data_IF_703023995186
#
_entry.id   IF_703023995186
#
_cell.length_a   1.000
_cell.length_b   1.000
_cell.length_c   1.000
_cell.angle_alpha   90.00
_cell.angle_beta   90.00
_cell.angle_gamma   90.00
#
_symmetry.space_group_name_H-M   'P 1'
#
loop_
_entity.id
_entity.type
_entity.pdbx_description
1 polymer ?
#
# COMPACT_ATOMS: atom_id res chain seq x y z
N UNK A 1 -57.52 13.92 35.80
CA UNK A 1 -57.08 12.31 35.44
C UNK A 1 -55.82 11.74 34.35
N UNK A 2 -55.10 11.07 35.55
CA UNK A 2 -54.80 9.63 35.94
C UNK A 2 -54.56 8.89 34.16
N UNK A 3 -53.60 8.48 33.96
CA UNK A 3 -52.24 8.23 34.43
C UNK A 3 -51.48 7.65 33.90
N UNK A 4 -50.20 7.54 34.53
CA UNK A 4 -49.13 6.28 34.13
C UNK A 4 -48.89 5.59 35.28
N UNK A 5 -48.68 4.20 35.15
CA UNK A 5 -48.37 3.46 36.48
C UNK A 5 -46.66 3.55 35.86
N UNK A 6 -46.26 3.17 36.78
CA UNK A 6 -44.32 2.73 37.10
C UNK A 6 -44.10 1.54 37.39
N UNK A 7 -43.45 0.45 36.61
CA UNK A 7 -43.20 -0.37 37.40
C UNK A 7 -41.76 -0.74 36.90
N UNK A 8 -40.97 -1.01 38.72
CA UNK A 8 -39.48 -1.36 39.07
C UNK A 8 -39.48 -2.78 38.60
N UNK A 9 -38.86 -3.72 39.37
CA UNK A 9 -37.56 -4.07 38.78
C UNK A 9 -37.56 -5.99 39.03
N UNK A 10 -36.81 -6.60 38.83
CA UNK A 10 -36.86 -8.12 39.06
C UNK A 10 -35.51 -8.85 38.64
N UNK A 11 -34.89 -8.20 39.19
CA UNK A 11 -33.29 -8.65 39.64
C UNK A 11 -33.24 -10.34 40.19
N UNK A 12 -33.35 -11.60 39.89
CA UNK A 12 -33.16 -12.13 40.66
C UNK A 12 -31.81 -12.62 40.82
N UNK A 13 -31.14 -12.82 41.91
CA UNK A 13 -30.44 -13.47 42.66
C UNK A 13 -30.23 -15.13 42.28
N UNK A 14 -29.38 -15.96 42.13
CA UNK A 14 -28.10 -15.91 42.99
C UNK A 14 -27.44 -17.34 42.30
N UNK A 15 -26.19 -17.16 42.67
CA UNK A 15 -25.31 -18.53 42.66
C UNK A 15 -23.94 -17.94 43.20
N UNK A 16 -23.42 -18.15 44.49
CA UNK A 16 -22.47 -17.93 44.87
C UNK A 16 -21.39 -19.13 44.36
N UNK A 17 -20.63 -19.17 43.74
CA UNK A 17 -19.39 -20.06 44.10
C UNK A 17 -18.20 -19.23 44.52
N UNK A 18 -17.92 -19.19 45.62
CA UNK A 18 -16.76 -19.14 46.28
C UNK A 18 -15.77 -20.46 46.30
N UNK A 19 -14.62 -20.50 45.92
CA UNK A 19 -13.95 -21.28 45.98
C UNK A 19 -12.52 -20.39 46.09
N UNK A 20 -11.96 -20.36 47.27
CA UNK A 20 -10.49 -20.22 47.87
C UNK A 20 -9.36 -20.88 47.46
N UNK A 21 -8.91 -20.47 46.66
CA UNK A 21 -7.36 -21.36 46.04
C UNK A 21 -6.55 -20.31 46.17
N UNK A 22 -5.66 -20.00 47.43
CA UNK A 22 -4.69 -19.65 47.91
C UNK A 22 -3.41 -20.11 47.54
N UNK A 23 -2.75 -19.93 46.25
CA UNK A 23 -1.51 -20.40 46.06
C UNK A 23 -0.97 -18.69 45.70
N UNK A 24 -0.19 -18.15 46.14
CA UNK A 24 0.91 -17.00 46.34
C UNK A 24 1.85 -17.39 45.32
N UNK A 25 1.65 -16.76 44.12
CA UNK A 25 2.80 -17.28 43.23
C UNK A 25 3.49 -14.90 42.74
N UNK A 26 4.63 -15.24 42.76
CA UNK A 26 4.81 -13.56 43.04
C UNK A 26 4.44 -13.10 41.40
N UNK A 27 3.92 -11.58 41.33
CA UNK A 27 3.46 -11.38 40.37
C UNK A 27 4.18 -11.42 38.97
N UNK A 28 4.35 -12.02 38.12
CA UNK A 28 4.70 -12.48 37.30
C UNK A 28 3.81 -11.36 35.87
N UNK A 29 4.00 -10.02 35.63
CA UNK A 29 3.65 -9.43 34.42
C UNK A 29 2.92 -10.00 33.66
N UNK A 30 1.41 -9.26 33.92
CA UNK A 30 0.47 -9.13 32.29
C UNK A 30 0.93 -7.62 32.10
N UNK A 31 1.92 -7.64 30.23
CA UNK A 31 1.65 -6.31 30.21
C UNK A 31 0.08 -6.23 29.71
N UNK A 32 -0.63 -5.25 29.97
CA UNK A 32 -1.75 -4.75 28.67
C UNK A 32 -1.17 -4.58 27.49
N UNK A 33 -2.16 -5.67 26.72
CA UNK A 33 -2.06 -5.19 25.20
C UNK A 33 -1.57 -3.96 25.16
N UNK A 34 -0.12 -2.99 24.90
CA UNK A 34 0.20 -2.08 24.11
C UNK A 34 -0.68 -2.22 23.07
N UNK A 35 -1.09 -0.87 22.99
CA UNK A 35 -1.75 -0.80 21.27
C UNK A 35 -0.36 -0.45 20.85
N UNK A 36 0.26 -1.17 19.92
CA UNK A 36 1.55 -1.31 19.29
C UNK A 36 1.26 0.23 18.27
N UNK A 37 1.52 0.82 18.74
CA UNK A 37 2.46 2.41 17.84
C UNK A 37 2.76 2.17 16.56
N UNK A 38 2.30 2.23 15.65
CA UNK A 38 2.50 2.37 14.07
C UNK A 38 3.78 1.54 13.86
N UNK A 39 3.75 0.18 13.90
CA UNK A 39 5.02 -0.15 13.09
C UNK A 39 4.92 -0.35 11.77
N UNK A 40 5.30 0.37 11.27
CA UNK A 40 5.51 0.74 9.76
C UNK A 40 5.58 -0.80 9.20
N UNK A 41 4.43 -0.86 7.97
CA UNK A 41 4.69 -1.88 7.07
C UNK A 41 5.64 -2.40 6.25
N UNK A 42 6.13 -3.43 6.79
CA UNK A 42 7.80 -3.99 5.80
C UNK A 42 7.13 -3.67 4.06
N UNK A 43 8.77 -3.02 3.84
CA UNK A 43 8.32 -3.23 2.42
C UNK A 43 7.75 -5.41 1.69
N UNK A 44 7.65 -5.19 0.69
CA UNK A 44 7.31 -6.75 -0.64
C UNK A 44 8.38 -7.14 -1.05
N UNK A 45 8.84 -8.26 -0.13
CA UNK A 45 10.08 -8.89 -0.52
C UNK A 45 9.21 -10.48 -1.65
N UNK A 46 8.10 -10.52 -2.02
CA UNK A 46 7.16 -11.65 -2.79
C UNK A 46 6.34 -10.85 -4.06
N UNK A 47 6.67 -11.03 -5.21
CA UNK A 47 5.83 -10.97 -6.19
C UNK A 47 4.34 -10.83 -5.56
N UNK A 48 3.89 -11.77 -5.38
CA UNK A 48 2.26 -11.67 -4.90
C UNK A 48 1.99 -10.91 -3.60
N UNK A 49 3.12 -10.68 -2.72
CA UNK A 49 2.90 -9.77 -1.72
C UNK A 49 2.81 -7.95 -2.19
N UNK A 50 3.73 -7.67 -3.26
CA UNK A 50 4.01 -6.41 -3.87
C UNK A 50 2.21 -6.33 -4.44
N UNK A 51 1.86 -7.09 -5.18
CA UNK A 51 0.94 -7.25 -6.01
C UNK A 51 -0.79 -6.52 -5.06
N UNK A 52 -0.57 -7.31 -3.67
CA UNK A 52 -1.51 -7.08 -2.66
C UNK A 52 -1.32 -5.62 -2.02
N UNK A 53 0.19 -5.45 -1.65
CA UNK A 53 0.64 -4.13 -1.20
C UNK A 53 -0.04 -3.04 -2.00
N UNK A 54 0.34 -3.22 -3.53
CA UNK A 54 -0.17 -2.18 -4.54
C UNK A 54 -2.01 -2.09 -4.28
N UNK A 55 -2.37 -2.77 -4.79
CA UNK A 55 -4.20 -3.04 -4.85
C UNK A 55 -4.37 -2.38 -3.31
N UNK A 56 -4.23 -3.21 -2.09
CA UNK A 56 -4.33 -2.35 -1.06
C UNK A 56 -4.25 -0.90 -1.08
N UNK A 57 -3.45 -0.04 -1.33
CA UNK A 57 -2.81 0.92 -1.39
C UNK A 57 -3.68 2.13 -2.37
N UNK A 58 -4.34 1.36 -3.38
CA UNK A 58 -4.71 2.16 -4.30
C UNK A 58 -6.25 2.00 -3.98
N UNK A 59 -7.00 0.66 -3.37
CA UNK A 59 -8.23 0.76 -2.77
C UNK A 59 -8.38 1.40 -1.33
N UNK A 60 -7.24 1.75 -0.37
CA UNK A 60 -7.45 2.45 0.83
C UNK A 60 -7.05 3.83 0.82
N UNK A 61 -6.29 4.29 -0.30
CA UNK A 61 -6.20 5.90 -0.78
C UNK A 61 -4.73 5.79 -0.38
N UNK A 62 -4.01 4.92 0.28
CA UNK A 62 -2.47 4.97 1.02
C UNK A 62 -1.75 5.57 0.05
N UNK A 63 -1.39 6.79 -0.12
CA UNK A 63 -0.40 7.69 -0.44
C UNK A 63 0.60 7.12 -0.27
N UNK A 64 1.12 7.37 1.32
CA UNK A 64 2.20 7.30 2.40
C UNK A 64 2.92 5.90 2.02
N UNK A 65 1.67 4.79 1.89
CA UNK A 65 2.75 3.40 1.35
C UNK A 65 2.90 3.08 -0.22
N UNK A 66 2.12 3.82 -1.30
CA UNK A 66 2.33 3.95 -2.34
C UNK A 66 3.69 4.72 -2.00
N UNK A 67 3.96 5.77 -1.75
CA UNK A 67 5.07 6.72 -1.60
C UNK A 67 6.27 6.10 -1.02
N UNK A 68 6.54 5.53 -0.44
CA UNK A 68 7.62 3.87 0.42
C UNK A 68 7.92 3.57 -0.39
N UNK A 69 6.95 2.58 -1.25
CA UNK A 69 7.29 1.72 -2.32
C UNK A 69 8.04 2.25 -3.65
N UNK A 70 8.09 3.48 -3.77
CA UNK A 70 8.76 4.06 -4.89
C UNK A 70 9.84 4.71 -4.72
N UNK A 71 11.30 4.37 -5.57
CA UNK A 71 12.43 4.58 -5.56
C UNK A 71 12.50 6.06 -5.72
N UNK A 72 12.83 7.33 -5.08
CA UNK A 72 13.17 8.59 -5.24
C UNK A 72 14.45 8.98 -5.54
N UNK A 73 15.78 8.23 -6.04
CA UNK A 73 16.85 8.37 -6.41
C UNK A 73 16.74 9.26 -7.29
N UNK A 74 17.34 10.38 -7.49
CA UNK A 74 17.41 11.15 -8.86
C UNK A 74 16.62 11.76 -9.64
N UNK A 75 15.35 11.59 -8.56
CA UNK A 75 13.99 12.32 -9.08
C UNK A 75 13.94 13.92 -8.81
N UNK A 76 14.12 14.76 -9.74
CA UNK A 76 13.21 15.94 -9.22
C UNK A 76 12.11 16.18 -8.58
N UNK A 77 12.20 17.41 -8.13
CA UNK A 77 10.55 17.99 -7.51
C UNK A 77 9.53 17.82 -8.47
N UNK A 78 9.97 18.21 -9.77
CA UNK A 78 8.57 18.69 -10.57
C UNK A 78 7.98 17.21 -11.12
N UNK A 79 8.85 16.46 -10.95
CA UNK A 79 8.47 14.82 -11.61
C UNK A 79 7.70 14.02 -10.25
N UNK A 80 8.59 14.35 -9.42
CA UNK A 80 8.13 13.25 -8.36
C UNK A 80 6.48 14.12 -7.95
N UNK A 81 6.48 15.61 -8.25
CA UNK A 81 4.83 15.64 -8.13
C UNK A 81 3.74 15.21 -9.37
N UNK A 82 4.12 15.02 -10.41
CA UNK A 82 3.92 14.54 -11.69
C UNK A 82 3.64 12.55 -11.09
N UNK A 83 4.54 12.33 -10.60
CA UNK A 83 4.55 10.75 -10.25
C UNK A 83 3.76 10.57 -9.68
N UNK A 84 3.38 11.45 -8.10
CA UNK A 84 2.30 11.21 -7.34
C UNK A 84 1.00 11.82 -7.82
N UNK A 85 0.51 12.48 -8.17
CA UNK A 85 -0.67 12.65 -9.19
C UNK A 85 -1.06 11.55 -10.11
N UNK A 86 -0.17 11.26 -11.22
CA UNK A 86 -0.94 9.37 -11.95
C UNK A 86 -0.84 8.60 -10.58
N UNK A 87 -0.35 8.36 -9.47
CA UNK A 87 -0.42 7.47 -8.23
C UNK A 87 -2.31 8.00 -8.29
N UNK A 88 -1.88 9.32 -7.60
CA UNK A 88 -3.43 9.12 -6.93
C UNK A 88 -4.92 9.03 -7.90
N UNK A 89 -4.75 9.36 -9.47
CA UNK A 89 -5.68 9.44 -10.38
C UNK A 89 -5.81 7.86 -10.45
N UNK A 90 -5.12 6.64 -9.70
CA UNK A 90 -5.43 5.52 -9.52
C UNK A 90 -6.62 5.30 -8.27
N UNK A 91 -6.62 6.48 -7.33
CA UNK A 91 -7.10 5.51 -5.79
C UNK A 91 -8.51 5.49 -6.14
N UNK A 92 -9.51 4.93 -5.58
CA UNK A 92 -10.82 4.05 -4.92
C UNK A 92 -11.15 3.95 -6.86
N UNK A 93 -10.29 3.88 -7.68
CA UNK A 93 -10.73 2.86 -9.13
C UNK A 93 -11.09 1.12 -8.90
N UNK A 94 -12.05 0.86 -9.06
CA UNK A 94 -12.50 -0.61 -9.23
C UNK A 94 -10.98 -1.40 -9.67
N UNK A 95 -10.64 -2.34 -9.29
CA UNK A 95 -9.57 -3.02 -9.69
C UNK A 95 -10.16 -4.23 -10.50
N UNK A 96 -9.70 -4.75 -11.96
CA UNK A 96 -10.38 -5.57 -12.48
C UNK A 96 -8.83 -7.05 -12.23
N UNK A 97 -7.94 -6.39 -12.44
CA UNK A 97 -6.43 -7.39 -12.31
C UNK A 97 -5.33 -6.90 -12.25
N UNK A 98 -4.41 -7.17 -10.64
CA UNK A 98 -3.20 -6.43 -11.18
C UNK A 98 -2.32 -7.81 -11.18
N UNK A 99 -1.57 -7.88 -11.90
CA UNK A 99 -0.39 -8.67 -12.32
C UNK A 99 1.15 -8.07 -12.29
N UNK A 100 1.80 -9.06 -11.30
CA UNK A 100 3.61 -8.86 -12.23
C UNK A 100 4.23 -9.66 -12.98
N UNK A 101 4.14 -8.83 -14.58
CA UNK A 101 4.87 -9.73 -14.87
C UNK A 101 6.34 -9.05 -14.96
N UNK A 102 6.93 -10.33 -16.38
CA UNK A 102 8.67 -10.29 -16.43
C UNK A 102 8.44 -8.71 -17.39
N UNK A 103 9.57 -7.70 -17.50
CA UNK A 103 9.58 -7.07 -18.66
C UNK A 103 10.22 -7.11 -19.59
N UNK A 104 9.74 -6.78 -20.75
CA UNK A 104 9.99 -7.16 -22.09
C UNK A 104 11.14 -6.55 -22.50
N UNK A 105 12.51 -7.01 -23.26
CA UNK A 105 13.46 -7.30 -23.40
C UNK A 105 13.90 -5.72 -23.99
N UNK A 106 12.75 -5.10 -24.64
CA UNK A 106 13.03 -3.67 -25.22
C UNK A 106 11.67 -2.98 -24.58
N UNK A 107 11.44 -3.03 -23.42
CA UNK A 107 10.19 -2.40 -22.42
C UNK A 107 10.61 -0.96 -22.45
N UNK A 108 12.00 -0.68 -22.05
CA UNK A 108 12.81 0.51 -21.83
C UNK A 108 13.34 1.47 -23.00
N UNK A 109 13.20 0.53 -24.26
CA UNK A 109 14.31 1.21 -25.37
C UNK A 109 13.64 2.81 -26.00
N UNK A 110 12.33 2.63 -26.22
CA UNK A 110 11.53 3.27 -26.87
C UNK A 110 11.78 5.06 -25.85
N UNK A 111 11.61 5.06 -24.24
CA UNK A 111 11.81 6.06 -23.29
C UNK A 111 13.37 6.33 -22.95
N UNK A 112 14.37 5.61 -23.52
CA UNK A 112 16.21 5.46 -22.99
C UNK A 112 16.37 6.09 -24.49
N UNK A 113 15.82 5.64 -25.86
CA UNK A 113 16.47 5.71 -27.15
C UNK A 113 17.07 7.62 -27.05
N UNK A 114 16.43 8.40 -26.83
CA UNK A 114 17.21 9.70 -26.38
C UNK A 114 18.41 9.61 -26.04
N UNK A 115 18.88 9.03 -24.69
CA UNK A 115 19.83 9.02 -23.86
C UNK A 115 19.21 10.16 -22.80
N UNK A 116 18.80 10.76 -22.61
CA UNK A 116 18.35 12.23 -21.81
C UNK A 116 17.50 11.20 -20.52
N UNK A 117 16.94 9.75 -20.27
CA UNK A 117 16.26 8.98 -19.65
C UNK A 117 17.03 8.10 -19.49
N UNK A 118 17.20 7.44 -17.69
CA UNK A 118 17.14 6.10 -17.48
C UNK A 118 16.51 5.85 -16.31
N UNK A 119 16.51 4.39 -16.01
CA UNK A 119 16.17 4.09 -15.03
C UNK A 119 16.76 4.16 -14.05
N UNK A 120 16.55 4.69 -12.67
CA UNK A 120 17.35 4.89 -11.27
C UNK A 120 17.57 3.95 -10.51
N UNK A 121 16.99 2.77 -10.77
CA UNK A 121 17.29 1.25 -10.04
C UNK A 121 17.37 0.07 -11.71
N UNK A 122 18.02 -1.37 -11.60
CA UNK A 122 17.82 -2.10 -12.60
C UNK A 122 16.11 -2.11 -12.56
N UNK A 123 15.49 -2.27 -13.41
CA UNK A 123 13.70 -2.90 -14.02
C UNK A 123 13.82 -4.56 -14.36
N UNK A 124 13.37 -4.99 -13.69
CA UNK A 124 13.47 -6.55 -13.81
C UNK A 124 11.81 -7.56 -14.50
N UNK A 125 10.60 -6.67 -14.07
CA UNK A 125 9.32 -6.86 -13.78
C UNK A 125 8.65 -5.74 -14.22
N UNK A 126 7.00 -5.74 -14.66
CA UNK A 126 6.10 -4.55 -14.53
C UNK A 126 5.15 -5.06 -13.67
N UNK A 127 4.79 -3.90 -13.26
CA UNK A 127 3.22 -4.35 -12.30
C UNK A 127 2.10 -3.81 -13.03
N UNK A 128 1.41 -4.59 -14.08
CA UNK A 128 -0.01 -4.44 -14.86
C UNK A 128 -0.86 -4.12 -13.81
N UNK A 129 -1.81 -2.92 -13.45
CA UNK A 129 -3.08 -2.72 -12.90
C UNK A 129 -3.91 -2.22 -13.62
N UNK A 130 -5.16 -3.11 -14.33
CA UNK A 130 -6.35 -2.99 -15.27
C UNK A 130 -7.62 -2.80 -14.28
N UNK A 131 -7.81 -1.32 -14.54
CA UNK A 131 -9.13 -0.81 -13.73
C UNK A 131 -10.75 -1.38 -14.59
N UNK A 132 -11.27 -1.88 -13.33
CA UNK A 132 -12.34 -2.24 -13.93
C UNK A 132 -13.74 -1.16 -14.78
N UNK A 133 -13.50 -0.27 -15.63
CA UNK A 133 -13.91 0.63 -15.93
C UNK A 133 -14.26 0.24 -17.52
N UNK A 134 -15.16 0.77 -18.23
CA UNK A 134 -15.30 0.47 -19.69
C UNK A 134 -14.11 1.56 -20.53
N UNK A 135 -13.61 0.33 -21.46
CA UNK A 135 -12.78 1.69 -22.14
C UNK A 135 -13.11 2.69 -23.00
N UNK A 136 -12.45 3.88 -23.15
CA UNK A 136 -12.57 4.82 -24.09
C UNK A 136 -12.93 4.18 -25.38
N UNK A 137 -13.85 4.46 -26.25
CA UNK A 137 -13.80 4.28 -27.53
C UNK A 137 -12.66 4.07 -28.42
N UNK A 138 -12.24 2.31 -28.66
CA UNK A 138 -11.35 2.28 -29.57
C UNK A 138 -10.05 2.23 -28.76
N UNK A 139 -9.90 2.20 -27.73
CA UNK A 139 -8.92 2.01 -26.13
C UNK A 139 -8.75 0.58 -25.42
N UNK A 140 -7.83 0.63 -25.46
CA UNK A 140 -7.47 -0.57 -24.19
C UNK A 140 -8.59 -0.21 -22.87
N UNK A 141 -9.02 -1.25 -22.09
CA UNK A 141 -9.01 -0.53 -21.00
C UNK A 141 -8.21 0.23 -19.95
N UNK A 142 -8.51 1.44 -18.90
CA UNK A 142 -7.98 1.84 -18.39
C UNK A 142 -6.66 1.38 -17.76
N UNK A 143 -5.25 1.19 -17.68
CA UNK A 143 -4.12 0.25 -17.62
C UNK A 143 -3.23 1.25 -16.75
N UNK A 144 -2.44 0.99 -15.40
CA UNK A 144 -1.31 1.58 -14.97
C UNK A 144 -0.32 0.27 -15.28
N UNK A 145 1.08 0.91 -15.22
CA UNK A 145 2.16 0.45 -15.57
C UNK A 145 3.15 0.96 -15.03
N UNK A 146 3.41 -0.38 -13.63
CA UNK A 146 4.49 -0.16 -12.93
C UNK A 146 5.75 -0.27 -12.93
N UNK A 147 7.22 0.21 -13.17
CA UNK A 147 8.21 -0.56 -13.50
C UNK A 147 9.32 -0.69 -12.29
N UNK A 148 8.96 -2.06 -12.08
CA UNK A 148 9.76 -2.86 -10.78
C UNK A 148 10.64 -3.27 -11.08
N UNK A 149 11.78 -3.49 -9.70
CA UNK A 149 12.92 -3.97 -9.65
C UNK A 149 12.92 -3.93 -8.24
N UNK A 150 14.16 -4.67 -7.78
CA UNK A 150 14.59 -4.91 -6.60
C UNK A 150 15.72 -4.48 -5.73
N UNK A 151 15.48 -3.79 -4.67
CA UNK A 151 16.82 -2.78 -3.51
C UNK A 151 16.31 -3.59 -2.50
N UNK A 152 17.67 -3.80 -1.58
CA UNK A 152 18.05 -4.30 -0.12
C UNK A 152 16.76 -6.06 -0.06
N UNK A 153 16.70 -6.59 -1.63
CA UNK A 153 15.94 -7.39 -1.48
C UNK A 153 13.96 -7.36 -1.34
N UNK A 154 14.02 -5.85 -1.09
CA UNK A 154 12.82 -5.70 -1.34
C UNK A 154 11.76 -5.38 -2.76
N UNK A 155 10.91 -5.67 -2.95
CA UNK A 155 10.37 -4.81 -4.72
C UNK A 155 10.35 -3.50 -4.06
N UNK A 156 10.40 -2.44 -5.12
CA UNK A 156 10.65 -1.06 -5.29
C UNK A 156 9.73 -0.90 -6.89
N UNK A 157 9.35 0.72 -7.25
CA UNK A 157 8.52 1.32 -8.35
C UNK A 157 10.49 1.95 -8.78
N UNK A 158 10.74 1.75 -9.44
CA UNK A 158 11.53 2.64 -10.61
C UNK A 158 11.02 4.00 -11.45
N UNK A 159 11.68 4.66 -11.44
CA UNK A 159 11.50 6.01 -11.97
C UNK A 159 12.32 6.34 -13.35
N UNK A 160 12.04 6.87 -14.48
CA UNK A 160 12.80 7.12 -15.21
C UNK A 160 13.30 8.48 -14.98
N UNK A 161 14.43 8.60 -14.86
CA UNK A 161 15.03 10.34 -14.07
C UNK A 161 16.76 10.39 -15.17
N UNK A 162 16.25 11.74 -15.19
CA UNK A 162 17.41 12.36 -16.33
C UNK A 162 18.72 11.58 -16.11
N UNK A 163 19.16 11.76 -17.25
CA UNK A 163 20.81 10.86 -17.03
C UNK A 163 22.29 11.99 -16.92
N UNK A 164 22.01 13.21 -17.04
CA UNK A 164 22.68 14.32 -16.93
C UNK A 164 22.63 15.12 -15.15
N UNK A 165 23.63 15.98 -15.31
CA UNK A 165 23.65 16.48 -13.91
C UNK A 165 22.18 17.40 -14.18
N UNK A 166 21.36 17.73 -12.51
CA UNK A 166 20.42 18.53 -12.17
C UNK A 166 21.36 19.95 -12.87
N UNK A 167 20.60 20.63 -14.27
CA UNK A 167 21.05 21.61 -14.28
C UNK A 167 20.71 23.07 -13.59
N UNK A 168 21.54 23.27 -12.95
CA UNK A 168 21.21 24.02 -11.87
C UNK A 168 20.51 25.27 -12.13
N UNK A 169 19.62 25.78 -10.77
CA UNK A 169 18.44 26.55 -10.77
C UNK A 169 18.91 27.96 -11.64
#
# INVERSE_FOLDING_TARGET
MRGRPITKPGLRLAALALAAGLLAGPAGAQPAPEATAGAVAPLPAQGDALVAYVTKALTDHDLPAFERLVNWTGTRAQRRRLTLYQIRSGFGRPIRAATLEPMPEDGLAEATSRGTLKANMPVTERLRVVFDEPPVEGDAPPTSVFLVGREGGSYRIALLVPTGPPKGK
#
